data_IF_543225185643
#
_entry.id   IF_543225185643
#
_cell.length_a   1.000
_cell.length_b   1.000
_cell.length_c   1.000
_cell.angle_alpha   90.00
_cell.angle_beta   90.00
_cell.angle_gamma   90.00
#
_symmetry.space_group_name_H-M   'P 1'
#
loop_
_entity.id
_entity.type
_entity.pdbx_description
1 polymer ?
#
# COMPACT_ATOMS: atom_id res chain seq x y z
N UNK A 1 -12.31 -0.75 6.67
CA UNK A 1 -12.64 -1.81 5.60
C UNK A 1 -12.22 -2.48 6.13
N UNK A 2 -13.25 -3.77 5.51
CA UNK A 2 -12.30 -4.92 5.53
C UNK A 2 -12.25 -5.74 4.21
N UNK A 3 -11.79 -7.54 4.47
CA UNK A 3 -10.67 -7.96 3.53
C UNK A 3 -10.34 -8.77 3.97
N UNK A 4 -9.78 -10.08 2.28
CA UNK A 4 -8.75 -10.53 3.07
C UNK A 4 -7.34 -10.55 2.25
N UNK A 5 -6.77 -11.11 2.73
CA UNK A 5 -5.30 -11.15 1.79
C UNK A 5 -4.76 -12.50 1.85
N UNK A 6 -4.12 -13.16 0.84
CA UNK A 6 -3.29 -14.90 0.67
C UNK A 6 -2.02 -14.32 0.21
N UNK A 7 -0.97 -14.53 0.98
CA UNK A 7 0.28 -15.00 0.74
C UNK A 7 0.22 -16.81 0.16
N UNK A 8 0.48 -16.90 -1.01
CA UNK A 8 0.92 -18.18 -1.52
C UNK A 8 2.57 -18.54 -1.51
N UNK A 9 3.54 -17.15 -1.30
CA UNK A 9 5.18 -17.02 -0.87
C UNK A 9 5.01 -15.52 0.12
N UNK A 10 6.02 -16.24 1.16
CA UNK A 10 6.31 -15.13 2.11
C UNK A 10 6.98 -13.95 1.44
N UNK A 11 6.01 -12.57 1.97
CA UNK A 11 6.88 -11.36 1.79
C UNK A 11 7.80 -10.84 2.61
N UNK A 12 9.07 -11.48 2.01
CA UNK A 12 10.54 -11.12 2.58
C UNK A 12 11.30 -10.31 1.87
N UNK A 13 12.60 -9.94 1.95
CA UNK A 13 13.53 -8.92 1.56
C UNK A 13 14.24 -9.40 0.00
N UNK A 14 14.07 -10.72 0.40
CA UNK A 14 14.63 -11.00 -1.37
C UNK A 14 13.48 -10.66 -2.26
N UNK A 15 12.51 -10.05 -2.49
CA UNK A 15 11.26 -9.53 -3.00
C UNK A 15 12.13 -8.31 -3.61
N UNK A 16 11.55 -7.17 -4.61
CA UNK A 16 11.78 -5.51 -5.05
C UNK A 16 10.17 -5.55 -4.99
N UNK A 17 9.44 -4.07 -4.37
CA UNK A 17 8.87 -3.69 -4.37
C UNK A 17 8.73 -2.30 -5.31
N UNK A 18 7.96 -2.29 -6.16
CA UNK A 18 6.92 -1.13 -7.30
C UNK A 18 6.37 -1.19 -7.32
N UNK A 19 6.16 0.75 -6.66
CA UNK A 19 4.84 0.98 -6.80
C UNK A 19 4.68 1.99 -7.58
N UNK A 20 3.92 2.37 -7.85
CA UNK A 20 3.39 3.49 -9.19
C UNK A 20 2.21 4.33 -9.02
N UNK A 21 2.31 5.69 -9.13
CA UNK A 21 1.02 6.10 -8.68
C UNK A 21 0.74 6.65 -10.25
N UNK A 22 -0.62 6.80 -10.82
CA UNK A 22 -1.10 7.55 -11.64
C UNK A 22 -2.09 8.70 -11.11
N UNK A 23 -2.08 10.11 -11.48
CA UNK A 23 -2.83 11.13 -11.00
C UNK A 23 -4.11 10.88 -12.20
N UNK A 24 -5.16 11.99 -11.65
CA UNK A 24 -6.36 12.43 -12.23
C UNK A 24 -5.96 13.44 -12.98
N UNK A 25 -6.27 14.23 -14.48
CA UNK A 25 -5.84 15.29 -15.00
C UNK A 25 -7.11 16.51 -14.53
N UNK A 26 -7.17 17.37 -14.78
CA UNK A 26 -8.53 18.20 -14.58
C UNK A 26 -9.02 18.21 -15.97
N UNK A 27 -7.94 17.79 -17.16
CA UNK A 27 -9.06 17.66 -18.52
C UNK A 27 -9.91 16.14 -18.72
N UNK A 28 -9.86 15.20 -17.30
CA UNK A 28 -10.03 13.80 -17.33
C UNK A 28 -8.77 12.94 -18.02
N UNK A 29 -9.03 11.77 -17.85
CA UNK A 29 -7.92 11.00 -17.26
C UNK A 29 -6.68 10.61 -16.52
N UNK A 30 -5.87 9.33 -16.40
CA UNK A 30 -5.37 8.83 -15.80
C UNK A 30 -3.48 9.65 -16.23
N UNK A 31 -2.78 10.22 -16.07
CA UNK A 31 -1.63 11.29 -15.87
C UNK A 31 -0.79 9.47 -15.45
N UNK A 32 -0.08 8.52 -16.17
CA UNK A 32 1.05 7.74 -15.52
C UNK A 32 2.06 8.30 -14.82
N UNK A 33 2.67 7.09 -13.54
CA UNK A 33 4.02 7.75 -13.37
C UNK A 33 3.99 9.29 -12.42
N UNK A 34 2.73 9.97 -11.64
CA UNK A 34 3.03 11.08 -10.70
C UNK A 34 3.90 10.36 -9.94
N UNK A 35 4.10 9.62 -9.29
CA UNK A 35 5.00 8.65 -7.98
C UNK A 35 5.30 7.86 -8.90
N UNK A 36 6.46 7.61 -8.47
CA UNK A 36 7.57 5.95 -8.60
C UNK A 36 8.20 5.56 -8.05
N UNK A 37 8.01 4.46 -7.13
CA UNK A 37 9.12 4.16 -6.08
C UNK A 37 9.19 2.62 -6.08
N UNK A 38 10.49 2.71 -6.47
CA UNK A 38 11.28 1.30 -6.40
C UNK A 38 12.39 0.75 -5.62
N UNK A 39 11.94 0.05 -4.57
CA UNK A 39 13.06 -0.67 -3.66
C UNK A 39 13.15 -2.06 -3.85
N UNK A 40 14.58 -2.20 -3.59
CA UNK A 40 14.72 -3.65 -2.93
C UNK A 40 14.53 -3.96 -1.53
N UNK A 41 14.76 -4.98 -0.75
CA UNK A 41 13.75 -5.71 0.77
C UNK A 41 13.05 -5.17 0.52
N UNK A 42 11.66 -5.64 -0.07
CA UNK A 42 10.35 -5.14 -0.07
C UNK A 42 10.27 -5.29 0.89
N UNK A 43 9.76 -6.56 2.15
CA UNK A 43 9.29 -6.10 3.71
C UNK A 43 9.53 -4.98 4.24
N UNK A 44 10.65 -5.05 4.10
CA UNK A 44 11.66 -4.12 5.24
C UNK A 44 11.02 -2.53 4.86
N UNK A 45 11.34 -2.40 3.39
CA UNK A 45 11.08 -1.17 2.72
C UNK A 45 9.05 -0.84 3.02
N UNK A 46 8.41 -2.23 2.60
CA UNK A 46 7.05 -1.68 2.96
C UNK A 46 6.62 -1.19 4.41
N UNK A 47 7.33 -2.01 5.21
CA UNK A 47 6.98 -1.61 6.87
C UNK A 47 7.34 -0.04 7.18
N UNK A 48 8.36 0.08 6.78
CA UNK A 48 8.72 1.59 6.77
C UNK A 48 8.10 2.85 5.69
N UNK A 49 7.33 2.02 5.06
CA UNK A 49 6.29 3.25 3.98
C UNK A 49 5.18 3.17 5.09
N UNK A 50 4.69 2.40 5.48
CA UNK A 50 2.87 2.17 6.67
C UNK A 50 3.44 2.53 7.54
N UNK A 51 4.64 2.48 8.10
CA UNK A 51 5.13 3.49 9.25
C UNK A 51 4.65 3.09 10.55
N UNK A 52 3.69 3.66 11.55
CA UNK A 52 3.27 3.19 12.55
C UNK A 52 1.76 2.47 12.36
N UNK A 53 1.54 2.83 11.14
CA UNK A 53 0.23 2.03 10.76
C UNK A 53 0.44 0.53 10.11
N UNK A 54 1.51 0.46 10.48
CA UNK A 54 1.35 -1.19 10.53
C UNK A 54 1.16 -1.87 11.65
N UNK A 55 1.24 -1.41 12.90
CA UNK A 55 0.46 -2.30 13.56
C UNK A 55 -0.92 -2.23 13.80
N UNK A 56 -1.86 -0.94 13.19
CA UNK A 56 -2.81 -1.28 12.98
C UNK A 56 -3.13 -2.16 11.96
N UNK A 57 -2.41 -2.15 10.84
CA UNK A 57 -2.75 -3.68 10.54
C UNK A 57 -2.28 -5.07 10.68
N UNK A 58 -1.38 -5.12 11.88
CA UNK A 58 -0.74 -6.37 12.17
C UNK A 58 -2.19 -6.76 13.03
N UNK A 59 -2.57 -5.67 14.06
CA UNK A 59 -4.10 -6.24 14.77
C UNK A 59 -5.00 -6.23 14.00
N UNK A 60 -5.29 -5.96 12.87
CA UNK A 60 -6.41 -5.80 12.18
C UNK A 60 -6.40 -7.31 11.33
N UNK A 61 -5.41 -7.38 10.94
CA UNK A 61 -4.79 -9.18 10.36
C UNK A 61 -5.09 -10.29 11.53
N UNK A 62 -4.54 -10.06 12.28
CA UNK A 62 -4.67 -10.81 13.75
C UNK A 62 -3.57 -11.79 13.34
N UNK A 63 -2.55 -11.23 12.64
CA UNK A 63 -1.22 -11.81 11.90
C UNK A 63 -0.04 -11.51 13.18
N UNK A 64 0.12 -10.24 14.12
CA UNK A 64 0.90 -9.94 14.95
C UNK A 64 2.54 -10.67 14.80
N UNK A 65 2.57 -9.95 13.14
CA UNK A 65 4.46 -9.89 12.89
C UNK A 65 4.73 -8.81 13.12
N UNK A 66 5.43 -8.37 13.97
CA UNK A 66 6.33 -7.35 14.15
C UNK A 66 7.46 -7.02 12.90
N UNK A 67 8.20 -8.27 12.33
CA UNK A 67 9.06 -8.93 12.08
C UNK A 67 9.10 -9.46 10.86
N UNK A 68 9.69 -9.13 9.35
CA UNK A 68 10.14 -9.31 7.96
C UNK A 68 10.80 -10.89 8.39
N UNK A 69 10.35 -11.58 7.74
CA UNK A 69 9.40 -11.95 6.58
C UNK A 69 7.89 -11.72 7.33
N UNK A 70 7.01 -11.20 6.39
CA UNK A 70 5.43 -11.68 6.87
C UNK A 70 5.57 -13.37 5.92
N UNK A 71 4.56 -14.86 6.88
CA UNK A 71 5.24 -15.73 6.68
C UNK A 71 3.87 -16.11 5.44
N UNK A 72 3.86 -17.12 5.10
CA UNK A 72 2.76 -17.68 3.61
C UNK A 72 1.79 -17.95 4.63
N UNK A 73 0.22 -17.70 4.02
CA UNK A 73 -1.12 -17.60 4.54
C UNK A 73 -2.07 -17.19 4.29
N UNK A 74 -3.23 -17.10 4.93
CA UNK A 74 -4.77 -16.52 4.84
C UNK A 74 -4.73 -15.91 5.58
N UNK A 75 -5.08 -14.02 5.65
CA UNK A 75 -4.99 -13.11 6.46
C UNK A 75 -6.80 -12.28 6.27
N UNK A 76 -7.56 -12.75 6.77
CA UNK A 76 -8.69 -11.98 7.28
C UNK A 76 -8.54 -10.67 8.35
N UNK A 77 -9.01 -9.69 7.94
CA UNK A 77 -9.07 -8.30 8.69
C UNK A 77 -10.40 -8.21 9.29
N UNK A 78 -10.29 -7.62 10.34
CA UNK A 78 -11.50 -7.58 11.24
C UNK A 78 -12.21 -6.01 10.92
N UNK A 79 -11.43 -5.49 10.27
CA UNK A 79 -11.76 -3.78 9.80
C UNK A 79 -10.92 -3.23 10.51
N UNK A 80 -10.26 -2.06 9.01
CA UNK A 80 -8.99 -1.74 9.71
C UNK A 80 -9.73 -0.03 9.59
N UNK A 81 -9.51 0.81 10.58
CA UNK A 81 -9.99 1.96 10.45
C UNK A 81 -9.14 2.92 9.78
N UNK A 82 -9.84 3.83 8.96
CA UNK A 82 -9.39 4.66 7.82
C UNK A 82 -8.34 5.82 8.70
N UNK A 83 -9.18 6.03 10.01
CA UNK A 83 -8.40 7.28 10.03
C UNK A 83 -6.90 7.19 10.47
N UNK A 84 -7.14 6.32 10.76
CA UNK A 84 -5.67 5.46 11.37
C UNK A 84 -4.34 6.13 10.01
N UNK A 85 -5.16 5.46 8.85
CA UNK A 85 -4.08 5.66 7.82
C UNK A 85 -3.70 7.13 7.76
N UNK A 86 -4.20 8.03 8.24
CA UNK A 86 -3.07 9.32 8.26
C UNK A 86 -2.17 9.47 8.94
N UNK A 87 -1.03 8.11 9.93
CA UNK A 87 -0.19 8.07 10.54
C UNK A 87 0.43 7.66 9.14
N UNK A 88 0.52 7.10 8.13
CA UNK A 88 1.42 6.77 7.00
C UNK A 88 2.64 7.38 7.11
N UNK A 89 3.97 6.94 6.97
CA UNK A 89 5.22 7.72 6.48
C UNK A 89 5.55 8.03 5.21
N UNK A 90 3.95 8.19 4.46
CA UNK A 90 3.87 9.04 2.99
C UNK A 90 4.07 10.74 2.92
N UNK A 91 4.45 11.09 2.20
CA UNK A 91 4.81 13.07 1.81
C UNK A 91 3.67 13.45 2.39
N UNK A 92 3.27 13.81 3.17
CA UNK A 92 2.19 14.62 4.14
C UNK A 92 1.88 15.88 2.91
N UNK A 93 2.55 16.07 1.87
CA UNK A 93 2.25 17.58 0.85
C UNK A 93 1.56 16.49 -0.17
N UNK A 94 0.14 15.75 -0.98
CA UNK A 94 -0.05 16.08 -1.53
C UNK A 94 -0.96 16.39 -2.09
N UNK A 95 -1.01 17.07 -3.47
CA UNK A 95 -2.25 17.64 -3.78
C UNK A 95 -3.39 16.88 -4.11
N UNK A 96 -4.11 17.63 -3.23
CA UNK A 96 -6.14 17.39 -3.60
C UNK A 96 -6.23 17.01 -4.72
N UNK A 97 -6.93 15.63 -5.15
CA UNK A 97 -7.46 14.92 -6.37
C UNK A 97 -7.25 13.25 -5.98
N UNK A 98 -7.90 12.64 -6.92
CA UNK A 98 -7.49 11.37 -7.49
C UNK A 98 -6.23 10.59 -7.84
N UNK A 99 -6.09 9.49 -7.23
CA UNK A 99 -4.57 9.13 -7.32
C UNK A 99 -5.08 7.61 -7.47
N UNK A 100 -3.96 6.61 -8.39
CA UNK A 100 -4.40 5.36 -8.78
C UNK A 100 -3.05 4.02 -8.40
N UNK A 101 -2.77 3.79 -7.60
CA UNK A 101 -1.54 2.91 -6.99
C UNK A 101 -1.45 1.69 -7.60
N UNK A 102 -0.19 1.20 -7.65
CA UNK A 102 -0.52 0.10 -8.22
C UNK A 102 1.03 -0.51 -7.55
N UNK A 103 1.04 -1.61 -6.61
CA UNK A 103 2.54 -1.80 -5.80
C UNK A 103 2.12 -3.34 -6.41
N UNK A 104 3.21 -3.26 -7.00
CA UNK A 104 3.45 -5.12 -7.51
C UNK A 104 5.15 -5.43 -6.80
N UNK A 105 5.18 -6.42 -6.20
CA UNK A 105 6.13 -7.39 -5.81
C UNK A 105 6.73 -8.14 -6.36
N UNK A 106 8.17 -8.11 -6.93
CA UNK A 106 8.79 -9.01 -7.96
C UNK A 106 9.73 -9.66 -7.31
N UNK A 107 9.80 -11.13 -8.33
CA UNK A 107 11.67 -12.06 -7.67
C UNK A 107 12.63 -11.44 -8.55
N UNK A 108 13.59 -11.87 -8.14
CA UNK A 108 14.79 -11.41 -8.65
C UNK A 108 15.16 -11.42 -9.97
N UNK A 109 14.29 -12.31 -10.76
CA UNK A 109 13.80 -12.31 -11.95
C UNK A 109 13.28 -11.20 -12.52
N UNK A 110 12.59 -10.13 -11.81
CA UNK A 110 11.42 -9.15 -12.30
C UNK A 110 9.98 -9.80 -12.45
N UNK A 111 9.90 -11.24 -11.82
CA UNK A 111 8.67 -12.08 -12.53
C UNK A 111 7.59 -11.51 -11.02
N UNK A 112 6.81 -10.46 -11.67
CA UNK A 112 5.97 -10.15 -10.77
C UNK A 112 4.82 -11.33 -10.21
N UNK A 113 5.11 -12.00 -8.21
CA UNK A 113 4.37 -12.31 -7.57
C UNK A 113 3.42 -11.89 -7.02
N UNK A 114 2.91 -10.50 -7.14
CA UNK A 114 1.78 -9.69 -6.95
C UNK A 114 1.56 -8.66 -6.83
N UNK A 115 0.17 -8.08 -7.09
CA UNK A 115 0.19 -7.12 -7.48
C UNK A 115 -1.03 -6.33 -6.59
N UNK A 116 -1.22 -5.23 -6.30
CA UNK A 116 -2.48 -4.51 -5.31
C UNK A 116 -2.57 -3.14 -6.25
N UNK A 117 -3.78 -3.09 -6.28
CA UNK A 117 -4.21 -1.86 -7.12
C UNK A 117 -5.14 -0.93 -6.31
N UNK A 118 -5.08 0.15 -5.93
CA UNK A 118 -5.69 1.42 -4.79
C UNK A 118 -6.39 2.54 -5.35
N UNK A 119 -7.42 2.50 -5.46
CA UNK A 119 -7.38 4.11 -5.90
C UNK A 119 -8.06 4.87 -4.80
N UNK A 120 -7.46 6.16 -4.22
CA UNK A 120 -7.34 7.10 -3.60
C UNK A 120 -8.08 8.45 -3.67
N UNK A 121 -9.45 8.71 -3.20
CA UNK A 121 -9.73 10.13 -3.54
C UNK A 121 -9.32 11.30 -2.07
N UNK A 122 -8.26 11.97 -2.23
CA UNK A 122 -8.08 13.03 -0.98
C UNK A 122 -8.94 14.29 -1.22
N UNK A 123 -9.54 14.16 -0.61
CA UNK A 123 -10.45 15.22 -0.76
C UNK A 123 -9.98 16.47 0.32
N UNK A 124 -10.67 17.68 0.24
CA UNK A 124 -9.91 19.07 1.09
C UNK A 124 -11.07 18.61 2.30
N UNK A 125 -9.98 19.25 3.35
CA UNK A 125 -10.82 19.20 5.02
C UNK A 125 -12.48 20.00 4.66
N UNK A 126 -12.79 20.35 3.71
CA UNK A 126 -14.55 21.19 3.76
C UNK A 126 -14.94 20.51 3.01
N UNK A 127 -14.73 19.56 1.39
CA UNK A 127 -15.43 18.86 0.96
C UNK A 127 -15.81 17.54 1.67
N UNK A 128 -16.97 16.99 1.33
CA UNK A 128 -17.73 16.00 1.85
C UNK A 128 -17.64 14.72 0.68
N UNK A 129 -17.53 13.52 0.89
CA UNK A 129 -18.09 12.50 0.36
C UNK A 129 -19.65 12.83 0.26
N UNK A 130 -20.29 13.26 -1.36
CA UNK A 130 -21.41 13.34 -1.67
C UNK A 130 -22.07 11.76 -1.81
#
# INVERSE_FOLDING_TARGET
MKGNITLLTPLDDTLTLDINAASWGSTGGWKPNAMVYITKNACSNFKKLVGNVWNTLSESFNFHINNCPVPVGKFTTTGIDLKKLEELNVPKVFFYGKYKYILKFKNGENKILGCFAMEITLLRPWEKLI
#
